data_IF_932854047199
#
_entry.id   IF_932854047199
#
_cell.length_a   1.000
_cell.length_b   1.000
_cell.length_c   1.000
_cell.angle_alpha   90.00
_cell.angle_beta   90.00
_cell.angle_gamma   90.00
#
_symmetry.space_group_name_H-M   'P 1'
#
loop_
_entity.id
_entity.type
_entity.pdbx_description
1 polymer ?
#
# COMPACT_ATOMS: atom_id res chain seq x y z
N UNK A 1 -16.81 -6.85 7.72
CA UNK A 1 -16.29 -6.24 6.90
C UNK A 1 -15.82 -5.08 7.90
N UNK A 2 -14.24 -4.19 7.84
CA UNK A 2 -13.43 -3.54 8.41
C UNK A 2 -15.04 -1.97 8.01
N UNK A 3 -15.40 -1.98 6.80
CA UNK A 3 -15.68 -0.79 6.49
C UNK A 3 -16.84 -0.69 6.63
N UNK A 4 -17.63 -1.07 7.56
CA UNK A 4 -18.75 -0.95 8.43
C UNK A 4 -18.28 -0.08 9.74
N UNK A 5 -17.42 0.25 10.39
CA UNK A 5 -16.51 0.67 11.28
C UNK A 5 -16.28 2.03 10.80
N UNK A 6 -15.95 2.57 10.02
CA UNK A 6 -15.73 3.71 9.35
C UNK A 6 -16.79 4.84 9.27
N UNK A 7 -16.73 5.94 9.43
CA UNK A 7 -17.58 7.12 9.42
C UNK A 7 -17.65 7.37 7.72
N UNK A 8 -18.78 7.91 7.45
CA UNK A 8 -19.02 8.17 6.04
C UNK A 8 -17.69 8.74 5.08
N UNK A 9 -17.20 10.22 6.43
CA UNK A 9 -16.05 10.78 5.73
C UNK A 9 -14.66 9.76 5.38
N UNK A 10 -14.49 8.82 6.83
CA UNK A 10 -13.59 7.53 6.62
C UNK A 10 -13.89 7.00 5.26
N UNK A 11 -14.94 6.40 5.14
CA UNK A 11 -15.28 5.24 3.81
C UNK A 11 -14.96 6.29 2.49
N UNK A 12 -14.80 7.60 2.24
CA UNK A 12 -14.44 8.15 1.34
C UNK A 12 -12.83 8.28 0.77
N UNK A 13 -12.26 8.14 2.30
CA UNK A 13 -10.99 8.11 2.45
C UNK A 13 -10.15 6.68 1.87
N UNK A 14 -10.71 5.87 2.55
CA UNK A 14 -10.44 4.51 2.80
C UNK A 14 -9.69 3.78 1.00
N UNK A 15 -10.73 3.81 -0.10
CA UNK A 15 -10.50 3.53 -1.33
C UNK A 15 -9.36 4.75 -1.87
N UNK A 16 -8.61 5.88 -1.38
CA UNK A 16 -7.49 6.03 -1.62
C UNK A 16 -6.21 4.98 -1.80
N UNK A 17 -5.74 4.35 -0.55
CA UNK A 17 -5.20 3.49 -0.35
C UNK A 17 -4.93 2.81 -1.73
N UNK A 18 -5.77 2.12 -2.07
CA UNK A 18 -5.92 1.20 -3.10
C UNK A 18 -5.64 1.85 -4.07
N UNK A 19 -6.06 3.29 -4.30
CA UNK A 19 -5.68 4.06 -5.75
C UNK A 19 -4.04 4.63 -5.66
N UNK A 20 -3.29 4.67 -4.21
CA UNK A 20 -1.91 4.93 -3.90
C UNK A 20 -1.06 3.83 -4.47
N UNK A 21 -1.64 2.35 -3.99
CA UNK A 21 -1.22 1.14 -4.85
C UNK A 21 -0.96 1.25 -5.87
N UNK A 22 -1.95 1.74 -6.85
CA UNK A 22 -2.34 1.25 -8.05
C UNK A 22 -1.23 2.39 -9.05
N UNK A 23 -1.15 3.12 -8.58
CA UNK A 23 -0.40 4.79 -8.44
C UNK A 23 1.39 4.41 -8.44
N UNK A 24 1.29 3.37 -7.54
CA UNK A 24 2.69 2.71 -7.10
C UNK A 24 3.08 2.13 -8.41
N UNK A 25 2.03 0.60 -8.40
CA UNK A 25 2.22 0.14 -9.70
C UNK A 25 2.71 0.47 -10.97
N UNK A 26 2.18 1.38 -11.22
CA UNK A 26 2.60 2.24 -12.72
C UNK A 26 3.61 2.85 -12.50
N UNK A 27 4.10 3.61 -11.37
CA UNK A 27 5.55 3.84 -10.79
C UNK A 27 6.56 3.16 -11.40
N UNK A 28 6.43 2.15 -10.75
CA UNK A 28 7.26 0.85 -10.26
C UNK A 28 7.89 0.37 -11.52
N UNK A 29 7.00 0.21 -13.26
CA UNK A 29 7.16 0.21 -14.07
C UNK A 29 9.00 0.68 -14.45
N UNK A 30 8.79 2.46 -14.25
CA UNK A 30 10.06 2.77 -14.74
C UNK A 30 11.14 3.08 -13.80
N UNK A 31 10.60 2.48 -12.37
CA UNK A 31 11.37 3.03 -11.03
C UNK A 31 12.19 2.40 -10.33
N UNK A 32 12.82 1.84 -9.79
CA UNK A 32 13.41 1.31 -8.74
C UNK A 32 12.51 0.72 -7.62
N UNK A 33 12.63 -0.21 -6.80
CA UNK A 33 11.84 -0.74 -5.79
C UNK A 33 11.43 0.14 -4.22
N UNK A 34 12.82 0.82 -3.65
CA UNK A 34 13.33 1.56 -2.85
C UNK A 34 12.37 3.09 -3.25
N UNK A 35 12.30 3.56 -4.61
CA UNK A 35 11.59 4.67 -5.26
C UNK A 35 10.16 4.25 -5.11
N UNK A 36 9.13 3.14 -5.42
CA UNK A 36 8.00 3.13 -5.70
C UNK A 36 7.47 2.68 -4.30
N UNK A 37 8.10 2.23 -3.04
CA UNK A 37 8.01 2.08 -1.86
C UNK A 37 7.51 2.92 -1.22
N UNK A 38 8.87 4.70 -1.28
CA UNK A 38 8.76 5.68 -1.33
C UNK A 38 7.63 6.40 -1.02
N UNK A 39 7.16 6.13 -2.78
CA UNK A 39 6.22 6.60 -3.52
C UNK A 39 5.17 6.93 -2.75
N UNK A 40 4.74 5.54 -2.76
CA UNK A 40 3.44 4.75 -1.99
C UNK A 40 3.23 5.59 -0.59
N UNK A 41 4.42 5.40 0.44
CA UNK A 41 4.14 5.83 1.33
C UNK A 41 3.76 7.22 1.75
N UNK A 42 4.59 7.73 1.01
CA UNK A 42 4.52 9.41 0.86
C UNK A 42 2.77 9.51 0.30
N UNK A 43 2.49 9.04 -0.68
CA UNK A 43 1.04 9.38 -1.26
C UNK A 43 0.38 9.48 -0.13
N UNK A 44 0.18 8.26 0.53
CA UNK A 44 -1.02 7.59 1.72
C UNK A 44 -1.14 8.90 2.59
N UNK A 45 0.51 9.19 3.33
CA UNK A 45 0.82 9.82 4.33
C UNK A 45 0.48 11.38 3.81
N UNK A 46 0.12 11.55 2.68
CA UNK A 46 -0.03 12.77 2.26
C UNK A 46 -1.72 13.20 2.88
N UNK A 47 -2.20 11.96 2.59
CA UNK A 47 -4.14 12.18 2.26
C UNK A 47 -4.58 11.95 4.26
N UNK A 48 -4.89 13.31 3.85
CA UNK A 48 -5.59 13.72 5.50
C UNK A 48 -6.47 12.82 6.28
N UNK A 49 -6.34 12.21 7.53
CA UNK A 49 -7.25 11.11 7.93
C UNK A 49 -6.70 9.27 7.82
N UNK A 50 -5.15 9.34 6.94
CA UNK A 50 -4.86 8.28 7.03
C UNK A 50 -2.92 7.89 7.51
N UNK A 51 -2.68 6.93 7.95
CA UNK A 51 -1.17 7.28 8.08
C UNK A 51 -0.58 5.77 8.40
N UNK A 52 0.63 5.51 7.62
CA UNK A 52 0.83 3.99 6.92
C UNK A 52 1.57 4.06 8.31
N UNK A 53 1.02 2.41 8.70
CA UNK A 53 2.09 1.75 9.81
C UNK A 53 3.38 1.09 9.18
N UNK A 54 2.74 0.19 8.16
CA UNK A 54 4.18 -0.30 7.36
C UNK A 54 3.56 -0.75 6.21
N UNK A 55 4.70 -0.78 4.82
CA UNK A 55 4.42 -1.12 3.58
C UNK A 55 5.52 -1.66 3.18
N UNK A 56 5.49 -3.45 3.09
CA UNK A 56 6.52 -4.22 2.60
C UNK A 56 6.08 -4.43 0.97
N UNK A 57 6.90 -4.33 0.48
CA UNK A 57 7.04 -5.08 -1.07
C UNK A 57 8.24 -6.48 -0.88
N UNK A 58 7.20 -7.93 -1.07
CA UNK A 58 7.50 -8.97 -0.94
C UNK A 58 7.79 -9.95 -1.68
N UNK A 59 8.18 -10.98 -1.95
CA UNK A 59 8.06 -12.13 -3.15
C UNK A 59 6.94 -12.86 -2.85
N UNK A 60 5.65 -12.92 -3.44
CA UNK A 60 4.13 -13.47 -3.75
C UNK A 60 4.30 -14.99 -3.00
N UNK A 61 5.47 -15.72 -3.37
CA UNK A 61 5.33 -17.27 -2.98
C UNK A 61 5.57 -17.22 -1.29
N UNK A 62 6.94 -16.31 -1.25
CA UNK A 62 7.62 -16.92 -0.04
C UNK A 62 7.43 -15.89 1.51
N UNK A 63 6.84 -14.57 0.77
CA UNK A 63 6.42 -13.41 1.59
C UNK A 63 7.86 -12.62 2.50
N UNK A 64 8.72 -13.04 1.79
CA UNK A 64 9.93 -12.78 2.57
C UNK A 64 10.18 -11.15 1.06
N UNK A 65 10.53 -10.05 2.10
CA UNK A 65 11.08 -9.12 1.55
C UNK A 65 11.81 -9.02 0.16
N UNK A 66 11.69 -8.49 -0.55
CA UNK A 66 12.75 -8.02 -1.95
C UNK A 66 13.10 -7.03 -1.75
N UNK A 67 14.81 -6.70 -2.57
CA UNK A 67 15.28 -5.36 -2.64
C UNK A 67 15.06 -4.92 -4.17
N UNK A 68 14.89 -5.85 -5.09
CA UNK A 68 14.73 -4.97 -6.64
C UNK A 68 13.60 -6.11 -7.38
N UNK A 69 13.31 -5.51 -8.40
CA UNK A 69 12.47 -6.46 -9.39
C UNK A 69 12.47 -7.61 -9.52
N UNK A 70 14.04 -8.09 -9.68
CA UNK A 70 14.46 -8.64 -10.19
C UNK A 70 14.69 -9.98 -9.19
N UNK A 71 14.62 -9.95 -7.85
CA UNK A 71 14.90 -10.55 -7.03
C UNK A 71 13.83 -11.64 -6.80
N UNK A 72 12.24 -11.55 -7.89
CA UNK A 72 11.04 -12.31 -7.90
C UNK A 72 10.34 -12.66 -9.07
N UNK A 73 9.87 -13.81 -9.48
CA UNK A 73 8.86 -13.65 -10.90
C UNK A 73 7.35 -13.23 -10.52
N UNK A 74 7.30 -12.72 -9.10
CA UNK A 74 5.68 -13.02 -8.16
C UNK A 74 6.56 -11.51 -7.33
N UNK A 75 6.08 -10.23 -7.73
CA UNK A 75 6.05 -9.39 -6.21
C UNK A 75 5.31 -8.62 -6.02
N UNK A 76 4.79 -8.80 -4.38
CA UNK A 76 3.09 -8.18 -4.02
C UNK A 76 3.58 -7.20 -3.38
N UNK A 77 2.86 -6.39 -3.04
CA UNK A 77 3.16 -5.19 -1.81
C UNK A 77 1.88 -5.25 -0.41
N UNK A 78 2.04 -5.41 0.33
CA UNK A 78 1.52 -5.50 1.39
C UNK A 78 1.30 -4.05 2.68
N UNK A 79 0.21 -3.78 2.56
CA UNK A 79 0.26 -2.66 3.86
C UNK A 79 -0.67 -2.67 4.76
N UNK A 80 -0.60 -1.57 5.81
CA UNK A 80 -1.32 -1.50 7.05
C UNK A 80 -1.30 0.23 7.05
N UNK A 81 -2.78 0.40 6.85
CA UNK A 81 -2.62 1.83 7.28
C UNK A 81 -3.75 2.51 8.07
N UNK A 82 -3.69 2.91 8.99
CA UNK A 82 -4.31 3.54 10.20
C UNK A 82 -5.56 4.19 9.42
N UNK A 83 -6.48 4.98 10.01
CA UNK A 83 -7.70 5.79 9.05
C UNK A 83 -8.90 5.98 10.65
N UNK A 84 -9.04 7.23 10.37
CA UNK A 84 -9.63 8.08 10.93
C UNK A 84 -9.08 8.52 12.24
N UNK A 85 -10.21 9.40 13.12
CA UNK A 85 -9.88 9.48 14.41
C UNK A 85 -9.85 8.97 15.72
N UNK A 86 -10.19 7.63 15.53
CA UNK A 86 -10.12 6.46 16.65
C UNK A 86 -9.72 5.21 15.70
N UNK A 87 -8.40 5.59 15.02
CA UNK A 87 -7.60 4.75 14.23
C UNK A 87 -7.86 3.51 14.09
N UNK A 88 -8.54 2.75 13.32
CA UNK A 88 -8.99 1.70 12.62
C UNK A 88 -7.83 1.29 11.15
N UNK A 89 -7.44 0.20 11.84
CA UNK A 89 -6.18 -0.45 10.98
C UNK A 89 -6.97 -1.45 10.05
N UNK A 90 -6.53 -0.72 8.82
CA UNK A 90 -6.55 -1.26 7.23
C UNK A 90 -5.73 -1.62 6.68
N UNK A 91 -5.73 -3.19 6.27
CA UNK A 91 -4.90 -4.06 5.10
C UNK A 91 -5.47 -4.44 3.79
N UNK A 92 -4.46 -3.46 3.03
CA UNK A 92 -4.41 -4.03 1.78
C UNK A 92 -3.26 -4.55 1.16
N UNK A 93 -3.39 -5.29 -0.38
CA UNK A 93 -2.27 -5.61 -0.75
C UNK A 93 -2.29 -5.38 -2.93
N UNK A 94 -1.18 -5.69 -3.14
CA UNK A 94 -1.42 -5.02 -4.53
C UNK A 94 -0.33 -6.15 -5.20
N UNK A 95 -0.56 -6.60 -6.69
CA UNK A 95 0.44 -7.50 -6.97
C UNK A 95 1.73 -6.04 -7.98
N UNK A 96 2.46 -5.97 -8.02
CA UNK A 96 3.21 -5.75 -8.93
C UNK A 96 4.34 -6.33 -9.74
N UNK A 97 4.30 -7.14 -9.80
CA UNK A 97 4.81 -8.07 -11.09
C UNK A 97 4.38 -9.53 -10.57
N UNK A 98 3.94 -10.02 -11.98
CA UNK A 98 3.55 -11.79 -11.83
C UNK A 98 4.03 -12.47 -13.37
#
# INVERSE_FOLDING_TARGET
SRNTLLSADERAIAPKIYSALKAGKEYGATHTLKETHDKVVADINAVDGLEVEYFSIVDGNTLQEVQSWDDSQYIAGCITVYCGKTPIRLIDHITFKE
#
